data_IF_198971516336
#
_entry.id   IF_198971516336
#
_cell.length_a   1.000
_cell.length_b   1.000
_cell.length_c   1.000
_cell.angle_alpha   90.00
_cell.angle_beta   90.00
_cell.angle_gamma   90.00
#
_symmetry.space_group_name_H-M   'P 1'
#
loop_
_entity.id
_entity.type
_entity.pdbx_description
1 polymer ?
#
# COMPACT_ATOMS: atom_id res chain seq x y z
N UNK A 1 -24.07 92.12 -137.97
CA UNK A 1 -23.88 92.66 -139.31
C UNK A 1 -22.31 92.21 -140.00
N UNK A 2 -22.10 91.09 -140.85
CA UNK A 2 -20.81 91.43 -141.45
C UNK A 2 -20.60 92.61 -143.01
N UNK A 3 -19.64 93.30 -142.83
CA UNK A 3 -19.38 94.18 -143.35
C UNK A 3 -19.27 93.93 -145.04
N UNK A 4 -20.19 94.47 -146.06
CA UNK A 4 -20.33 94.13 -147.58
C UNK A 4 -19.31 94.96 -148.54
N UNK A 5 -18.42 94.67 -149.22
CA UNK A 5 -18.37 95.87 -150.16
C UNK A 5 -18.96 96.74 -150.79
N UNK A 6 -18.98 97.83 -150.46
CA UNK A 6 -19.55 98.67 -150.75
C UNK A 6 -19.68 99.72 -151.93
N UNK A 7 -18.09 99.79 -152.00
CA UNK A 7 -17.37 100.92 -152.86
C UNK A 7 -17.55 100.40 -154.80
N UNK A 8 -18.17 100.88 -155.53
CA UNK A 8 -17.87 100.86 -156.48
C UNK A 8 -17.25 101.63 -157.71
N UNK A 9 -16.37 101.34 -158.00
CA UNK A 9 -15.47 102.56 -158.82
C UNK A 9 -16.10 103.46 -160.11
N UNK A 10 -16.27 104.97 -160.21
CA UNK A 10 -16.76 105.37 -161.05
C UNK A 10 -16.48 104.84 -162.38
N UNK A 11 -16.74 105.12 -163.77
CA UNK A 11 -16.40 104.88 -165.12
C UNK A 11 -15.80 106.37 -165.21
N UNK A 12 -14.42 106.68 -165.13
CA UNK A 12 -14.02 108.24 -165.52
C UNK A 12 -13.68 107.93 -166.87
N UNK A 13 -13.81 109.07 -167.33
CA UNK A 13 -13.78 108.65 -169.31
C UNK A 13 -12.67 110.40 -169.74
N UNK A 14 -11.79 110.83 -170.42
CA UNK A 14 -11.03 111.49 -170.69
C UNK A 14 -12.11 112.39 -171.67
N UNK A 15 -11.68 113.82 -172.36
CA UNK A 15 -12.19 113.96 -173.51
C UNK A 15 -11.75 113.45 -175.14
N UNK A 16 -13.26 113.40 -175.72
CA UNK A 16 -14.12 114.17 -175.64
C UNK A 16 -15.13 113.99 -174.69
N UNK A 17 -15.23 112.73 -174.02
CA UNK A 17 -16.50 112.74 -173.18
C UNK A 17 -17.10 113.75 -172.27
N UNK A 18 -18.06 114.00 -172.72
CA UNK A 18 -19.24 114.87 -171.17
C UNK A 18 -19.64 113.94 -169.78
N UNK A 19 -18.96 112.80 -169.77
CA UNK A 19 -20.18 112.09 -168.49
C UNK A 19 -19.01 112.40 -167.46
N UNK A 20 -17.91 112.90 -167.27
CA UNK A 20 -16.73 112.73 -166.36
C UNK A 20 -15.91 113.52 -166.28
N UNK A 21 -15.52 114.19 -165.02
CA UNK A 21 -14.65 115.74 -165.52
C UNK A 21 -13.39 114.64 -165.99
N UNK A 22 -11.98 115.27 -166.54
CA UNK A 22 -10.59 114.67 -167.16
C UNK A 22 -9.77 114.54 -166.04
N UNK A 23 -9.28 113.91 -166.16
CA UNK A 23 -7.94 113.01 -165.69
C UNK A 23 -8.13 111.36 -165.29
N UNK A 24 -9.02 110.54 -166.10
CA UNK A 24 -9.28 108.80 -165.99
C UNK A 24 -8.11 108.36 -165.12
N UNK A 25 -6.67 108.69 -165.83
CA UNK A 25 -5.60 107.55 -164.78
C UNK A 25 -5.05 108.02 -163.47
N UNK A 26 -5.21 108.99 -162.69
CA UNK A 26 -5.75 109.96 -161.32
C UNK A 26 -6.58 109.03 -160.55
N UNK A 27 -7.49 109.48 -161.07
CA UNK A 27 -9.22 109.37 -160.17
C UNK A 27 -8.78 107.91 -160.31
N UNK A 28 -8.72 106.84 -161.31
CA UNK A 28 -9.16 105.63 -161.01
C UNK A 28 -8.01 104.86 -160.34
N UNK A 29 -6.60 105.50 -159.97
CA UNK A 29 -5.68 105.01 -159.10
C UNK A 29 -6.51 105.74 -157.16
N UNK A 30 -7.36 106.72 -157.54
CA UNK A 30 -7.43 106.92 -156.19
C UNK A 30 -8.82 106.08 -155.22
N UNK A 31 -9.72 105.75 -156.36
CA UNK A 31 -10.85 105.13 -156.33
C UNK A 31 -10.49 103.78 -156.11
N UNK A 32 -9.71 103.48 -156.94
CA UNK A 32 -9.32 101.85 -156.40
C UNK A 32 -8.44 101.68 -155.03
N UNK A 33 -7.61 102.67 -154.78
CA UNK A 33 -7.00 102.50 -153.24
C UNK A 33 -8.09 102.86 -152.28
N UNK A 34 -9.58 103.23 -152.86
CA UNK A 34 -10.63 103.31 -152.20
C UNK A 34 -11.32 102.05 -151.82
N UNK A 35 -11.29 101.15 -153.20
CA UNK A 35 -11.98 99.82 -152.94
C UNK A 35 -11.07 98.67 -152.47
N UNK A 36 -9.64 99.03 -152.40
CA UNK A 36 -8.56 98.09 -151.87
C UNK A 36 -9.36 98.19 -150.64
N UNK A 37 -8.86 99.55 -150.00
CA UNK A 37 -9.37 99.77 -148.53
C UNK A 37 -10.62 99.21 -148.08
N UNK A 38 -11.60 99.25 -149.16
CA UNK A 38 -13.19 98.55 -148.56
C UNK A 38 -12.65 96.86 -148.49
N UNK A 39 -12.33 96.50 -149.51
CA UNK A 39 -11.76 95.30 -149.54
C UNK A 39 -10.91 94.46 -148.64
N UNK A 40 -10.09 95.21 -147.94
CA UNK A 40 -9.30 95.28 -146.52
C UNK A 40 -9.81 95.20 -145.43
N UNK A 41 -11.22 95.90 -145.68
CA UNK A 41 -11.85 96.45 -143.94
C UNK A 41 -12.74 95.06 -143.95
N UNK A 42 -13.39 94.47 -145.42
CA UNK A 42 -14.21 93.16 -145.10
C UNK A 42 -13.86 91.90 -145.15
N UNK A 43 -11.80 92.03 -145.13
CA UNK A 43 -11.07 90.64 -144.97
C UNK A 43 -11.13 90.71 -143.99
N UNK A 44 -10.71 91.98 -142.85
CA UNK A 44 -10.35 92.29 -141.25
C UNK A 44 -11.64 91.96 -140.38
N UNK A 45 -12.78 92.66 -141.34
CA UNK A 45 -13.72 91.98 -140.56
C UNK A 45 -14.26 90.57 -140.03
N UNK A 46 -13.95 89.74 -141.59
CA UNK A 46 -14.14 88.32 -141.80
C UNK A 46 -12.89 87.41 -140.53
N UNK A 47 -11.57 88.03 -140.93
CA UNK A 47 -10.08 87.62 -140.38
C UNK A 47 -10.20 88.21 -138.57
N UNK A 48 -11.17 89.22 -138.23
CA UNK A 48 -10.91 89.51 -136.36
C UNK A 48 -11.43 88.15 -135.79
N UNK A 49 -11.00 87.88 -134.66
CA UNK A 49 -11.84 87.00 -133.65
C UNK A 49 -12.51 87.44 -133.78
N UNK A 50 -13.96 86.53 -133.21
CA UNK A 50 -15.13 87.33 -132.72
C UNK A 50 -15.48 87.60 -131.12
N UNK A 51 -16.12 88.68 -130.82
CA UNK A 51 -16.56 88.58 -129.32
C UNK A 51 -17.14 87.55 -129.01
N UNK A 52 -17.77 86.97 -129.43
CA UNK A 52 -18.10 85.31 -128.62
C UNK A 52 -17.14 84.55 -128.57
N UNK A 53 -16.69 84.28 -129.68
CA UNK A 53 -15.04 83.24 -129.07
C UNK A 53 -14.17 83.79 -128.18
N UNK A 54 -13.83 85.09 -128.28
CA UNK A 54 -12.62 85.96 -127.41
C UNK A 54 -13.38 85.63 -125.46
N UNK A 55 -14.63 85.78 -125.82
CA UNK A 55 -15.13 86.10 -124.12
C UNK A 55 -15.28 84.43 -123.43
N UNK A 56 -15.06 83.19 -124.82
CA UNK A 56 -14.62 81.60 -123.93
C UNK A 56 -13.41 81.40 -123.91
N UNK A 57 -12.38 82.71 -124.30
CA UNK A 57 -10.95 82.30 -123.74
C UNK A 57 -10.76 82.31 -122.44
N UNK A 58 -9.45 81.45 -121.77
CA UNK A 58 -9.29 81.60 -120.36
C UNK A 58 -8.45 83.53 -120.30
N UNK A 59 -8.67 84.00 -119.07
CA UNK A 59 -8.65 85.06 -118.41
C UNK A 59 -6.86 84.43 -117.60
N UNK A 60 -7.91 83.50 -116.79
CA UNK A 60 -6.78 83.24 -115.50
C UNK A 60 -7.56 82.13 -115.19
N UNK A 61 -6.10 81.39 -114.69
CA UNK A 61 -6.64 79.91 -113.71
C UNK A 61 -5.87 80.09 -112.24
N UNK A 62 -6.82 79.81 -111.52
CA UNK A 62 -6.19 79.65 -109.91
C UNK A 62 -6.37 78.63 -109.37
N UNK A 63 -5.22 77.98 -108.87
CA UNK A 63 -5.59 76.48 -107.65
C UNK A 63 -5.72 76.98 -105.85
N UNK A 64 -7.12 76.31 -105.68
CA UNK A 64 -6.71 77.40 -104.29
C UNK A 64 -6.49 75.99 -103.36
N UNK A 65 -5.06 75.75 -102.77
CA UNK A 65 -3.93 74.52 -102.57
C UNK A 65 -4.38 73.80 -101.08
N UNK A 66 -5.77 74.76 -100.10
CA UNK A 66 -6.75 73.92 -99.34
C UNK A 66 -7.35 72.92 -99.77
N UNK A 67 -8.33 73.71 -101.04
CA UNK A 67 -9.77 73.39 -100.70
C UNK A 67 -9.73 71.92 -101.90
N UNK A 68 -8.17 72.22 -102.93
CA UNK A 68 -8.13 71.54 -104.29
C UNK A 68 -8.84 72.20 -105.56
N UNK A 69 -9.64 72.77 -105.59
CA UNK A 69 -10.53 73.76 -106.34
C UNK A 69 -9.91 74.55 -107.49
N UNK A 70 -10.17 74.13 -108.32
CA UNK A 70 -9.29 75.14 -109.45
C UNK A 70 -10.22 75.80 -110.00
N UNK A 71 -10.41 77.30 -110.10
CA UNK A 71 -10.69 78.21 -110.63
C UNK A 71 -10.42 78.88 -112.15
N UNK A 72 -10.87 78.68 -112.98
CA UNK A 72 -10.93 79.31 -114.54
C UNK A 72 -11.74 80.58 -114.96
N UNK A 73 -11.33 81.80 -114.81
CA UNK A 73 -12.39 82.81 -115.32
C UNK A 73 -12.00 83.12 -116.81
N UNK A 74 -13.13 83.00 -117.63
CA UNK A 74 -12.65 83.72 -119.04
C UNK A 74 -12.47 84.45 -119.53
N UNK A 75 -12.33 85.40 -120.50
CA UNK A 75 -12.13 86.56 -120.38
C UNK A 75 -13.61 87.45 -120.66
N UNK A 76 -14.60 86.99 -121.05
CA UNK A 76 -15.99 87.62 -121.00
C UNK A 76 -16.67 87.35 -119.60
N UNK A 77 -15.92 87.06 -118.49
CA UNK A 77 -16.27 87.05 -116.83
C UNK A 77 -16.95 85.98 -116.71
N UNK A 78 -17.15 84.66 -117.79
CA UNK A 78 -17.79 83.71 -117.24
C UNK A 78 -16.88 82.65 -116.24
N UNK A 79 -17.41 81.82 -115.63
CA UNK A 79 -16.30 81.34 -114.00
C UNK A 79 -16.24 79.56 -114.43
N UNK A 80 -16.01 78.77 -114.10
CA UNK A 80 -16.18 77.36 -114.33
C UNK A 80 -15.05 76.90 -113.16
N UNK A 81 -15.43 76.09 -112.46
CA UNK A 81 -14.97 75.82 -110.96
C UNK A 81 -14.64 73.90 -111.00
N UNK A 82 -13.67 73.45 -111.08
CA UNK A 82 -13.24 72.02 -110.61
C UNK A 82 -12.44 71.62 -109.31
N UNK A 83 -13.53 70.54 -108.75
CA UNK A 83 -12.89 70.26 -107.50
C UNK A 83 -12.02 69.20 -107.75
N UNK A 84 -10.81 68.74 -106.81
CA UNK A 84 -10.24 67.13 -106.78
C UNK A 84 -10.12 66.43 -105.99
N UNK A 85 -11.12 66.87 -104.82
CA UNK A 85 -11.47 66.14 -103.57
C UNK A 85 -10.05 65.87 -102.24
N UNK A 86 -9.07 66.81 -102.39
CA UNK A 86 -7.92 66.73 -102.25
C UNK A 86 -8.18 66.92 -100.20
N UNK A 87 -8.87 67.21 -100.22
CA UNK A 87 -9.23 67.14 -98.32
C UNK A 87 -9.67 65.98 -98.08
N UNK A 88 -9.87 64.92 -98.60
CA UNK A 88 -10.01 63.73 -98.72
C UNK A 88 -9.36 61.99 -98.33
N UNK A 89 -8.12 62.83 -98.94
CA UNK A 89 -6.44 62.44 -99.17
C UNK A 89 -6.05 61.96 -97.55
N UNK A 90 -5.86 61.00 -97.13
CA UNK A 90 -5.28 60.58 -95.55
C UNK A 90 -3.99 60.61 -95.94
N UNK A 91 -3.02 61.39 -95.53
CA UNK A 91 -1.59 61.85 -95.87
C UNK A 91 -0.35 61.57 -94.47
N UNK A 92 -1.50 60.80 -93.28
CA UNK A 92 -0.37 60.53 -92.05
C UNK A 92 -1.69 59.47 -91.39
N UNK A 93 -1.03 58.47 -90.92
CA UNK A 93 -1.86 57.65 -89.94
C UNK A 93 -1.03 57.82 -88.67
N UNK A 94 -1.75 57.79 -87.33
CA UNK A 94 -1.08 57.65 -85.79
C UNK A 94 -1.79 56.44 -85.31
N UNK A 95 -1.48 56.56 -83.76
CA UNK A 95 -2.48 55.27 -82.92
C UNK A 95 -2.05 56.02 -81.62
N UNK A 96 -2.58 56.43 -80.70
CA UNK A 96 -2.34 57.17 -79.48
C UNK A 96 -2.35 55.89 -78.29
N UNK A 97 -1.99 56.00 -77.40
CA UNK A 97 -2.07 55.16 -76.22
C UNK A 97 -3.27 54.59 -75.67
N UNK A 98 -4.40 55.62 -75.42
CA UNK A 98 -5.97 55.42 -75.38
C UNK A 98 -6.75 54.56 -76.67
N UNK A 99 -5.96 54.10 -77.66
CA UNK A 99 -6.32 53.16 -78.53
C UNK A 99 -7.10 54.33 -79.90
N UNK A 100 -6.90 55.52 -80.14
CA UNK A 100 -7.24 56.54 -81.09
C UNK A 100 -6.54 56.57 -81.96
N UNK A 101 -6.95 55.97 -83.65
CA UNK A 101 -6.97 56.12 -84.63
C UNK A 101 -6.62 58.00 -85.37
N UNK A 102 -5.75 58.22 -85.30
CA UNK A 102 -5.81 59.86 -85.80
C UNK A 102 -5.46 59.29 -87.49
N UNK A 103 -6.32 60.08 -88.10
CA UNK A 103 -6.11 59.99 -89.56
C UNK A 103 -5.85 61.87 -90.24
N UNK A 104 -4.74 62.22 -90.12
CA UNK A 104 -4.40 63.46 -90.94
C UNK A 104 -4.44 63.63 -92.24
N UNK A 105 -5.69 64.35 -93.05
CA UNK A 105 -6.32 64.74 -93.94
C UNK A 105 -5.08 65.54 -94.94
N UNK A 106 -4.97 65.80 -95.82
CA UNK A 106 -4.43 66.47 -97.21
C UNK A 106 -4.66 68.17 -96.62
N UNK A 107 -5.94 68.13 -96.50
CA UNK A 107 -6.26 70.07 -96.04
C UNK A 107 -5.91 69.87 -94.53
N UNK A 108 -4.99 69.06 -93.60
CA UNK A 108 -4.84 69.16 -92.72
C UNK A 108 -5.61 69.40 -91.63
N UNK A 109 -6.24 68.63 -91.83
CA UNK A 109 -7.60 68.29 -91.25
C UNK A 109 -7.75 66.78 -90.13
N UNK A 110 -7.75 66.48 -89.06
CA UNK A 110 -7.56 65.26 -88.51
C UNK A 110 -9.17 64.66 -88.18
N UNK A 111 -8.98 63.40 -88.80
CA UNK A 111 -10.28 62.47 -88.37
C UNK A 111 -9.72 61.42 -87.40
N UNK A 112 -10.78 61.23 -86.11
CA UNK A 112 -10.32 60.42 -85.08
C UNK A 112 -11.43 59.70 -84.91
N UNK A 113 -11.10 58.16 -85.08
CA UNK A 113 -11.32 56.41 -84.57
C UNK A 113 -11.26 55.88 -83.57
N UNK A 114 -12.00 55.84 -82.46
CA UNK A 114 -11.70 55.43 -81.00
C UNK A 114 -12.11 54.10 -81.20
N UNK A 115 -10.99 53.50 -80.92
CA UNK A 115 -10.94 52.01 -81.38
C UNK A 115 -10.93 51.42 -80.12
N UNK A 116 -10.94 51.60 -78.89
CA UNK A 116 -10.59 52.08 -77.24
C UNK A 116 -12.02 51.36 -76.85
N UNK A 117 -12.78 51.94 -77.14
CA UNK A 117 -14.23 51.26 -76.99
C UNK A 117 -14.50 50.37 -77.54
N UNK A 118 -13.96 49.20 -78.38
CA UNK A 118 -14.47 47.91 -79.15
C UNK A 118 -13.66 47.04 -78.04
N UNK A 119 -12.56 47.38 -77.60
CA UNK A 119 -11.72 46.66 -76.20
C UNK A 119 -12.37 46.37 -75.07
N UNK A 120 -13.01 45.39 -74.80
CA UNK A 120 -13.78 44.95 -73.32
C UNK A 120 -12.90 44.76 -72.02
N UNK A 121 -12.59 45.34 -71.16
CA UNK A 121 -11.52 45.24 -70.03
C UNK A 121 -12.11 44.33 -69.08
N UNK A 122 -12.12 43.34 -68.78
CA UNK A 122 -12.70 42.38 -67.42
C UNK A 122 -11.50 42.42 -65.99
N UNK A 123 -11.90 42.94 -65.09
CA UNK A 123 -11.18 42.98 -63.45
C UNK A 123 -11.50 41.81 -63.01
N UNK A 124 -10.72 40.83 -62.27
CA UNK A 124 -10.82 40.03 -61.11
C UNK A 124 -11.47 40.96 -59.75
N UNK A 125 -11.90 39.97 -58.79
CA UNK A 125 -12.19 40.57 -57.58
C UNK A 125 -11.41 39.65 -56.41
N UNK A 126 -11.53 39.79 -55.32
CA UNK A 126 -11.27 38.96 -54.36
C UNK A 126 -11.69 37.61 -54.05
N UNK A 127 -12.74 37.58 -54.95
CA UNK A 127 -13.37 36.32 -54.66
C UNK A 127 -13.85 35.67 -56.02
N UNK A 128 -13.71 36.26 -57.70
CA UNK A 128 -13.85 35.66 -58.67
C UNK A 128 -12.89 36.10 -59.39
N UNK A 129 -11.81 34.97 -60.06
CA UNK A 129 -11.36 35.33 -61.20
C UNK A 129 -11.68 35.58 -62.37
N UNK A 130 -11.27 36.28 -63.31
CA UNK A 130 -11.88 36.54 -64.61
C UNK A 130 -10.40 36.31 -65.47
N UNK A 131 -10.48 35.30 -66.54
CA UNK A 131 -9.64 35.22 -67.62
C UNK A 131 -9.82 35.29 -68.70
N UNK A 132 -8.97 35.56 -69.87
CA UNK A 132 -9.27 35.85 -71.07
C UNK A 132 -8.56 34.65 -72.01
N UNK A 133 -9.14 33.84 -72.65
CA UNK A 133 -8.22 33.04 -73.43
C UNK A 133 -8.91 32.90 -75.10
N UNK A 134 -8.29 33.05 -76.17
CA UNK A 134 -9.39 33.19 -77.58
C UNK A 134 -10.27 34.14 -77.72
N UNK A 135 -10.66 34.88 -77.02
CA UNK A 135 -11.86 35.65 -77.10
C UNK A 135 -12.91 35.18 -75.94
N UNK A 136 -12.76 34.13 -75.46
CA UNK A 136 -13.72 33.65 -73.81
C UNK A 136 -13.31 34.18 -73.02
N UNK A 137 -14.85 34.79 -72.09
CA UNK A 137 -13.93 35.02 -70.77
C UNK A 137 -14.60 33.83 -70.11
N UNK A 138 -13.29 33.02 -68.76
CA UNK A 138 -13.65 32.19 -67.70
C UNK A 138 -13.90 33.13 -66.69
N UNK A 139 -15.05 32.96 -65.86
CA UNK A 139 -14.92 32.97 -64.41
C UNK A 139 -15.01 31.55 -63.56
N UNK A 140 -13.41 32.02 -62.46
CA UNK A 140 -13.93 31.20 -61.63
C UNK A 140 -13.59 31.75 -60.29
N UNK A 141 -14.20 30.65 -59.20
CA UNK A 141 -14.23 31.37 -57.61
C UNK A 141 -12.85 30.62 -57.22
N UNK A 142 -12.57 31.56 -56.58
CA UNK A 142 -10.74 31.55 -55.60
C UNK A 142 -11.18 31.01 -54.52
N UNK A 143 -9.86 29.54 -54.53
CA UNK A 143 -10.08 28.62 -53.35
C UNK A 143 -10.30 29.48 -52.05
N UNK A 144 -10.89 28.92 -51.03
CA UNK A 144 -10.55 29.91 -50.20
C UNK A 144 -11.41 31.21 -49.52
N UNK A 145 -11.40 31.46 -50.57
CA UNK A 145 -12.24 32.88 -51.12
C UNK A 145 -13.90 33.26 -50.30
N UNK A 146 -14.50 31.84 -49.90
CA UNK A 146 -16.19 32.41 -49.85
C UNK A 146 -16.04 32.12 -48.03
N UNK A 147 -16.21 32.70 -47.37
CA UNK A 147 -16.56 32.75 -46.11
C UNK A 147 -17.84 32.46 -45.43
N UNK A 148 -18.09 32.35 -44.35
CA UNK A 148 -19.36 31.38 -43.71
C UNK A 148 -20.49 32.32 -44.44
N UNK A 149 -19.85 34.17 -44.29
CA UNK A 149 -20.97 34.80 -43.97
C UNK A 149 -21.78 34.94 -45.95
N UNK A 150 -21.24 34.45 -46.80
CA UNK A 150 -21.24 33.78 -48.27
C UNK A 150 -21.85 32.50 -48.20
N UNK A 151 -22.04 31.60 -47.33
CA UNK A 151 -23.26 30.36 -48.03
C UNK A 151 -24.40 30.72 -47.28
N UNK A 152 -25.36 29.72 -48.10
CA UNK A 152 -26.87 29.28 -47.49
C UNK A 152 -27.21 29.49 -46.51
N UNK A 153 -27.66 30.30 -45.71
CA UNK A 153 -28.26 30.07 -43.96
C UNK A 153 -28.67 28.80 -43.83
N UNK A 154 -28.86 27.61 -44.34
CA UNK A 154 -29.14 26.41 -43.92
C UNK A 154 -27.78 26.22 -43.70
N UNK A 155 -26.66 25.83 -44.37
CA UNK A 155 -25.42 25.53 -44.34
C UNK A 155 -24.54 26.27 -42.98
N UNK A 156 -24.98 27.27 -42.89
CA UNK A 156 -24.81 27.95 -41.88
C UNK A 156 -24.55 27.68 -40.83
N UNK A 157 -26.15 27.58 -40.64
CA UNK A 157 -26.58 27.11 -39.80
C UNK A 157 -26.22 25.56 -39.00
N UNK A 158 -26.18 24.55 -39.72
CA UNK A 158 -25.73 23.69 -39.64
C UNK A 158 -24.40 22.95 -38.80
N UNK A 159 -23.56 24.05 -39.62
CA UNK A 159 -22.15 24.71 -39.41
C UNK A 159 -22.07 24.51 -37.62
N UNK A 160 -22.66 25.81 -37.43
CA UNK A 160 -22.89 26.31 -36.57
C UNK A 160 -23.86 25.33 -35.19
N UNK A 161 -24.49 24.70 -35.73
CA UNK A 161 -24.92 22.69 -35.10
C UNK A 161 -23.80 22.05 -34.69
N UNK A 162 -23.06 21.77 -35.35
CA UNK A 162 -22.01 20.61 -35.20
C UNK A 162 -20.72 21.65 -34.64
N UNK A 163 -20.66 23.07 -34.67
CA UNK A 163 -19.33 23.48 -33.69
C UNK A 163 -20.16 23.41 -32.30
N UNK A 164 -21.26 23.12 -32.02
CA UNK A 164 -21.62 23.13 -30.90
C UNK A 164 -21.89 21.94 -30.13
N UNK A 165 -22.11 20.94 -30.83
CA UNK A 165 -22.36 19.19 -31.15
C UNK A 165 -20.93 18.91 -30.50
N UNK A 166 -19.65 19.92 -31.25
CA UNK A 166 -18.03 19.62 -30.93
C UNK A 166 -18.18 19.93 -29.35
N UNK A 167 -18.23 20.76 -29.17
CA UNK A 167 -18.45 22.16 -27.85
C UNK A 167 -19.08 21.10 -26.71
N UNK A 168 -20.08 20.99 -27.18
CA UNK A 168 -20.77 19.55 -26.18
C UNK A 168 -20.29 18.55 -25.84
N UNK A 169 -19.78 17.78 -26.85
CA UNK A 169 -18.88 16.71 -26.98
C UNK A 169 -17.58 16.68 -25.73
N UNK A 170 -16.87 17.91 -26.21
CA UNK A 170 -15.36 18.30 -25.29
C UNK A 170 -16.16 18.42 -24.39
N UNK A 171 -17.06 18.97 -23.77
CA UNK A 171 -17.26 19.31 -22.19
C UNK A 171 -18.11 18.14 -21.71
N UNK A 172 -18.38 17.65 -22.24
CA UNK A 172 -18.72 15.47 -21.72
C UNK A 172 -17.77 14.86 -21.44
N UNK A 173 -16.53 14.94 -22.42
CA UNK A 173 -15.62 14.03 -22.25
C UNK A 173 -14.60 14.81 -21.05
N UNK A 174 -14.61 16.04 -20.95
CA UNK A 174 -13.73 16.46 -19.65
C UNK A 174 -14.40 16.35 -17.95
N UNK A 175 -15.65 16.28 -18.38
CA UNK A 175 -16.55 15.53 -17.12
C UNK A 175 -16.61 14.26 -16.46
N UNK A 176 -16.38 13.28 -18.05
CA UNK A 176 -15.90 12.35 -17.89
C UNK A 176 -14.59 11.28 -17.11
N UNK A 177 -13.66 12.76 -17.49
CA UNK A 177 -12.30 12.78 -17.05
C UNK A 177 -12.64 12.71 -15.81
N UNK A 178 -12.90 14.06 -14.98
CA UNK A 178 -13.36 14.27 -13.27
C UNK A 178 -13.97 13.29 -12.83
N UNK A 179 -15.12 12.72 -13.37
CA UNK A 179 -15.42 11.76 -12.29
C UNK A 179 -14.51 10.36 -12.47
N UNK A 180 -13.82 10.13 -13.82
CA UNK A 180 -13.00 9.02 -13.81
C UNK A 180 -12.47 8.90 -12.26
N UNK A 181 -11.29 10.37 -12.53
CA UNK A 181 -10.39 10.81 -11.28
C UNK A 181 -11.05 10.93 -10.14
N UNK A 182 -12.33 11.34 -9.67
CA UNK A 182 -13.18 11.36 -8.75
C UNK A 182 -12.75 10.04 -8.08
N UNK A 183 -13.75 9.06 -8.41
CA UNK A 183 -13.89 7.61 -8.33
C UNK A 183 -12.77 6.68 -8.28
N UNK A 184 -11.72 7.12 -8.77
CA UNK A 184 -10.38 6.30 -8.52
C UNK A 184 -9.36 6.92 -7.43
N UNK A 185 -9.47 7.88 -7.38
CA UNK A 185 -8.11 8.44 -5.90
C UNK A 185 -8.64 9.72 -5.56
N UNK A 186 -9.73 10.42 -5.91
CA UNK A 186 -10.62 11.44 -5.24
C UNK A 186 -9.82 12.77 -6.01
N UNK A 187 -10.97 13.60 -6.09
CA UNK A 187 -10.22 15.25 -6.43
C UNK A 187 -10.66 15.75 -5.41
N UNK A 188 -10.12 17.33 -5.10
CA UNK A 188 -10.23 18.52 -4.15
C UNK A 188 -11.69 19.10 -5.01
N UNK A 189 -11.40 18.98 -6.14
CA UNK A 189 -13.51 19.77 -6.22
C UNK A 189 -14.76 19.07 -6.08
N UNK A 190 -14.46 17.52 -5.43
CA UNK A 190 -15.56 17.16 -5.13
C UNK A 190 -15.07 16.90 -3.42
N UNK A 191 -16.16 17.56 -3.15
CA UNK A 191 -16.23 17.54 -1.77
C UNK A 191 -16.73 16.19 -0.55
N UNK A 192 -16.01 15.35 0.20
CA UNK A 192 -16.16 13.49 0.35
C UNK A 192 -15.50 12.87 -0.67
N UNK A 193 -14.98 12.85 -1.63
CA UNK A 193 -14.29 11.93 -3.04
C UNK A 193 -12.48 11.93 -2.32
N UNK A 194 -12.02 12.40 -0.94
CA UNK A 194 -10.89 12.05 -0.28
C UNK A 194 -11.25 10.71 0.18
N UNK A 195 -12.62 10.35 0.72
CA UNK A 195 -13.00 9.04 1.70
C UNK A 195 -13.57 8.21 0.89
N UNK A 196 -14.27 8.87 -0.08
CA UNK A 196 -15.43 7.79 -1.35
C UNK A 196 -14.52 7.50 -2.46
N UNK A 197 -13.19 7.00 -2.76
CA UNK A 197 -12.70 6.50 -3.80
C UNK A 197 -12.30 5.18 -3.58
N UNK A 198 -12.11 4.52 -5.16
CA UNK A 198 -11.41 3.16 -4.55
C UNK A 198 -10.10 2.81 -4.22
N UNK A 199 -9.03 3.87 -4.16
CA UNK A 199 -7.83 4.18 -3.26
C UNK A 199 -8.32 4.01 -2.31
N UNK A 200 -8.76 4.96 -1.31
CA UNK A 200 -9.00 4.65 0.23
C UNK A 200 -9.69 3.73 0.66
N UNK A 201 -10.58 2.61 -0.05
CA UNK A 201 -11.09 1.51 0.44
C UNK A 201 -9.99 0.46 0.06
N UNK A 202 -9.42 0.19 -0.72
CA UNK A 202 -8.44 -0.45 -1.22
C UNK A 202 -7.26 -0.19 -0.12
N UNK A 203 -6.38 0.82 0.44
CA UNK A 203 -5.90 1.18 1.80
C UNK A 203 -6.49 0.73 2.61
N UNK A 204 -7.77 1.22 2.82
CA UNK A 204 -7.79 0.70 4.51
C UNK A 204 -8.37 -0.54 4.01
N UNK A 205 -8.68 -1.52 3.67
CA UNK A 205 -8.65 -2.82 3.19
C UNK A 205 -7.62 -3.61 3.79
N UNK A 206 -5.89 -2.96 2.92
CA UNK A 206 -4.61 -3.63 3.20
C UNK A 206 -4.15 -2.85 4.33
N UNK A 207 -4.40 -2.42 5.17
CA UNK A 207 -4.35 -1.87 6.61
C UNK A 207 -5.17 -3.00 7.43
N UNK A 208 -6.77 -3.14 7.14
CA UNK A 208 -7.27 -3.76 7.75
C UNK A 208 -6.53 -5.35 8.09
N UNK A 209 -6.34 -6.08 6.87
CA UNK A 209 -5.68 -7.17 6.60
C UNK A 209 -3.82 -7.10 7.64
N UNK A 210 -3.79 -5.97 7.20
CA UNK A 210 -2.30 -6.03 8.05
C UNK A 210 -2.62 -6.31 9.73
N UNK A 211 -3.34 -4.97 10.29
CA UNK A 211 -3.96 -5.67 11.43
C UNK A 211 -4.36 -7.07 11.68
N UNK A 212 -5.02 -7.55 10.99
CA UNK A 212 -5.58 -9.01 11.36
C UNK A 212 -4.21 -9.85 11.30
N UNK A 213 -3.59 -9.68 10.65
CA UNK A 213 -2.30 -10.59 10.66
C UNK A 213 -1.47 -10.36 11.92
N UNK A 214 -1.39 -9.11 12.32
CA UNK A 214 -0.92 -8.83 13.43
C UNK A 214 -1.70 -9.82 14.73
N UNK A 215 -2.81 -9.77 14.90
CA UNK A 215 -3.86 -9.71 15.97
C UNK A 215 -3.66 -11.54 16.15
N UNK A 216 -3.49 -12.21 14.69
CA UNK A 216 -3.14 -13.66 14.65
C UNK A 216 -1.85 -13.90 15.18
N UNK A 217 -0.98 -13.11 15.02
CA UNK A 217 0.30 -13.64 15.19
C UNK A 217 0.57 -13.47 17.26
N UNK A 218 -0.14 -12.12 17.90
CA UNK A 218 -0.14 -12.26 18.71
C UNK A 218 -1.16 -12.93 19.33
N UNK A 219 -2.28 -13.22 18.99
CA UNK A 219 -3.11 -14.62 19.37
C UNK A 219 -2.45 -16.10 19.30
N UNK A 220 -1.24 -16.12 18.59
CA UNK A 220 -0.72 -17.04 18.25
C UNK A 220 0.26 -17.54 19.75
N UNK A 221 0.89 -16.42 19.99
CA UNK A 221 2.30 -16.08 21.06
C UNK A 221 1.51 -16.00 22.46
N UNK A 222 -0.36 -15.57 22.56
CA UNK A 222 -0.67 -16.15 23.57
C UNK A 222 -1.32 -17.53 23.97
N UNK A 223 -1.49 -18.26 22.86
CA UNK A 223 -2.10 -19.55 22.74
C UNK A 223 -0.50 -20.49 23.17
N UNK A 224 0.74 -20.03 22.90
CA UNK A 224 1.73 -20.46 23.42
C UNK A 224 2.02 -20.58 24.52
N UNK A 225 2.09 -19.42 25.48
CA UNK A 225 2.24 -19.05 26.53
C UNK A 225 0.98 -19.91 27.13
N UNK A 226 0.26 -20.02 27.08
CA UNK A 226 -0.94 -20.63 27.87
C UNK A 226 -0.63 -22.27 28.27
N UNK A 227 0.09 -22.86 26.57
CA UNK A 227 -0.12 -23.99 27.06
C UNK A 227 1.38 -24.20 27.50
N UNK A 228 2.06 -23.64 27.55
CA UNK A 228 3.22 -23.74 28.61
C UNK A 228 3.05 -23.81 30.43
N UNK A 229 2.08 -22.55 30.26
CA UNK A 229 1.94 -21.86 31.44
C UNK A 229 0.48 -23.71 32.11
N UNK A 230 -0.13 -24.14 31.46
CA UNK A 230 -0.58 -25.79 31.79
C UNK A 230 0.41 -26.48 31.62
N UNK A 231 1.31 -26.78 30.50
CA UNK A 231 2.40 -27.75 31.42
C UNK A 231 3.18 -27.44 32.79
N UNK A 232 3.59 -26.14 33.11
CA UNK A 232 4.16 -25.62 34.71
C UNK A 232 2.69 -26.14 35.68
N UNK A 233 1.18 -25.87 35.64
CA UNK A 233 0.48 -26.35 36.33
C UNK A 233 0.21 -27.84 36.84
N UNK A 234 0.45 -28.50 35.58
CA UNK A 234 0.22 -30.20 35.38
C UNK A 234 1.48 -30.72 36.14
N UNK A 235 3.31 -30.27 35.52
CA UNK A 235 4.31 -30.56 36.39
C UNK A 235 4.03 -29.66 38.12
N UNK A 236 3.65 -29.00 38.55
CA UNK A 236 2.91 -28.32 39.90
C UNK A 236 2.09 -29.42 40.70
N UNK A 237 1.04 -29.87 39.91
CA UNK A 237 0.24 -30.88 40.06
C UNK A 237 0.84 -32.06 40.96
N UNK A 238 1.87 -32.69 39.70
CA UNK A 238 2.46 -34.12 40.02
C UNK A 238 3.22 -33.60 41.10
N UNK A 239 4.49 -32.90 41.23
CA UNK A 239 5.25 -32.76 42.29
C UNK A 239 4.12 -32.66 43.83
N UNK A 240 3.33 -31.61 43.72
CA UNK A 240 2.36 -31.90 44.85
C UNK A 240 1.87 -32.78 45.39
N UNK A 241 0.77 -33.99 44.02
CA UNK A 241 0.27 -35.35 44.74
C UNK A 241 2.03 -36.63 45.07
N UNK A 242 2.96 -36.52 44.29
CA UNK A 242 4.30 -36.92 45.07
C UNK A 242 4.73 -36.06 46.91
N UNK A 243 4.76 -35.20 46.72
CA UNK A 243 4.69 -34.69 48.43
C UNK A 243 3.72 -35.56 49.24
N UNK A 244 2.55 -35.61 48.63
CA UNK A 244 1.37 -35.46 49.53
C UNK A 244 1.41 -37.03 49.55
N UNK A 245 1.74 -38.08 48.60
CA UNK A 245 2.10 -39.75 48.90
C UNK A 245 3.81 -39.48 49.97
N UNK A 246 4.59 -39.30 49.80
CA UNK A 246 5.68 -38.86 50.64
C UNK A 246 5.36 -38.63 52.26
N UNK A 247 4.46 -37.70 52.62
CA UNK A 247 4.10 -37.41 53.80
C UNK A 247 3.02 -38.42 54.24
N UNK A 248 1.93 -39.07 53.76
CA UNK A 248 1.17 -40.15 54.16
C UNK A 248 2.42 -41.18 54.39
N UNK A 249 3.66 -41.54 53.61
CA UNK A 249 4.22 -42.52 53.76
C UNK A 249 4.54 -42.31 55.39
N UNK A 250 5.56 -41.27 55.55
CA UNK A 250 6.15 -40.55 56.74
C UNK A 250 5.30 -40.68 58.26
N UNK A 251 3.62 -40.28 57.79
CA UNK A 251 2.92 -40.62 58.76
C UNK A 251 2.84 -41.78 59.32
N UNK A 252 2.43 -42.43 58.68
CA UNK A 252 2.48 -44.43 58.55
C UNK A 252 3.60 -44.68 59.33
N UNK A 253 4.83 -44.64 58.87
CA UNK A 253 6.07 -45.08 59.72
C UNK A 253 6.10 -44.11 60.58
N UNK A 254 5.33 -42.95 61.26
CA UNK A 254 5.51 -42.25 62.59
C UNK A 254 4.65 -43.27 63.44
N UNK A 255 3.36 -43.60 62.88
CA UNK A 255 2.38 -44.18 63.70
C UNK A 255 2.50 -46.03 64.17
N UNK A 256 4.02 -46.40 62.87
CA UNK A 256 4.46 -48.18 63.61
C UNK A 256 5.46 -47.57 64.35
N UNK A 257 6.26 -46.32 64.32
CA UNK A 257 7.16 -46.53 65.62
C UNK A 257 6.87 -45.84 67.14
N UNK A 258 4.72 -45.17 67.19
CA UNK A 258 4.85 -44.53 67.94
C UNK A 258 3.72 -46.13 68.59
N UNK A 259 3.14 -46.76 67.39
CA UNK A 259 2.72 -48.64 68.41
C UNK A 259 3.75 -49.30 68.98
N UNK A 260 4.82 -49.57 68.05
CA UNK A 260 6.22 -50.05 68.71
C UNK A 260 6.74 -49.60 70.20
N UNK A 261 6.26 -47.72 70.39
CA UNK A 261 6.74 -47.54 71.71
C UNK A 261 6.10 -47.85 72.80
N UNK A 262 4.44 -47.82 72.41
CA UNK A 262 3.22 -48.32 73.30
C UNK A 262 3.49 -49.74 73.66
N UNK A 263 3.93 -50.39 72.80
CA UNK A 263 4.22 -52.03 73.10
C UNK A 263 5.48 -52.17 74.37
N UNK A 264 6.69 -51.44 73.67
CA UNK A 264 7.68 -51.49 74.43
C UNK A 264 7.56 -50.87 75.90
N UNK A 265 6.49 -50.06 76.12
CA UNK A 265 6.12 -49.30 77.63
C UNK A 265 5.39 -50.07 78.21
N UNK A 266 4.37 -51.15 77.25
CA UNK A 266 3.86 -52.00 78.30
C UNK A 266 4.36 -53.19 78.51
N UNK A 267 5.26 -53.96 77.76
CA UNK A 267 6.16 -54.79 77.90
C UNK A 267 7.51 -54.34 79.42
N UNK A 268 7.79 -53.25 79.43
CA UNK A 268 8.14 -52.11 80.51
C UNK A 268 7.63 -52.42 81.55
N UNK A 269 6.68 -52.44 81.64
CA UNK A 269 5.47 -52.13 82.76
C UNK A 269 4.93 -53.59 83.21
N UNK A 270 5.03 -54.98 82.19
CA UNK A 270 4.76 -56.13 82.60
C UNK A 270 6.11 -56.28 83.42
N UNK A 271 7.54 -56.48 82.83
CA UNK A 271 8.54 -56.77 83.51
C UNK A 271 8.51 -56.12 85.13
N UNK A 272 8.12 -54.93 85.15
CA UNK A 272 8.30 -54.00 86.52
C UNK A 272 7.02 -54.91 87.20
N UNK A 273 5.92 -55.19 86.94
CA UNK A 273 5.08 -56.24 87.59
C UNK A 273 5.97 -57.40 88.15
N UNK A 274 6.39 -58.28 87.21
CA UNK A 274 7.00 -59.33 87.60
C UNK A 274 8.01 -59.00 88.40
N UNK A 275 8.88 -58.03 88.59
CA UNK A 275 9.68 -58.08 89.07
C UNK A 275 9.46 -57.50 90.71
N UNK A 276 8.05 -56.82 90.60
CA UNK A 276 8.11 -56.65 91.83
C UNK A 276 6.78 -57.99 92.83
N UNK A 277 6.12 -58.61 91.81
CA UNK A 277 5.99 -60.40 92.40
C UNK A 277 7.22 -60.87 92.99
N UNK A 278 8.13 -61.27 92.33
CA UNK A 278 9.42 -61.63 92.24
C UNK A 278 10.08 -61.61 93.81
N UNK A 279 9.86 -59.86 93.47
CA UNK A 279 10.44 -59.73 95.42
C UNK A 279 9.33 -59.54 96.44
N UNK A 280 7.79 -59.76 96.09
CA UNK A 280 6.88 -60.75 97.30
C UNK A 280 7.12 -62.05 97.25
N UNK A 281 7.18 -62.41 96.40
CA UNK A 281 7.70 -64.02 96.59
C UNK A 281 9.16 -63.94 97.64
N UNK A 282 9.85 -63.27 97.04
CA UNK A 282 11.35 -63.52 97.86
C UNK A 282 10.92 -62.92 99.65
N UNK A 283 10.44 -61.96 99.55
CA UNK A 283 9.87 -61.18 100.87
C UNK A 283 9.01 -62.69 101.92
N UNK A 284 8.40 -63.39 101.03
CA UNK A 284 7.11 -64.39 101.94
C UNK A 284 8.27 -65.33 102.08
N UNK A 285 9.32 -65.98 101.36
CA UNK A 285 9.87 -67.10 101.50
C UNK A 285 11.08 -66.73 102.26
N UNK A 286 11.65 -65.53 102.79
CA UNK A 286 12.66 -64.92 103.74
C UNK A 286 11.49 -65.03 105.18
N UNK A 287 10.53 -64.92 105.32
CA UNK A 287 9.20 -65.27 106.29
C UNK A 287 9.39 -66.05 106.73
N UNK A 288 9.48 -66.89 105.84
CA UNK A 288 8.91 -68.41 106.24
C UNK A 288 10.04 -69.31 106.82
N UNK A 289 11.43 -68.93 105.96
CA UNK A 289 12.49 -69.08 106.48
C UNK A 289 13.10 -68.40 107.72
N UNK A 290 12.78 -67.70 108.11
CA UNK A 290 12.95 -66.90 109.67
C UNK A 290 11.59 -67.79 110.34
N UNK A 291 10.70 -67.79 110.25
CA UNK A 291 9.94 -68.86 110.80
C UNK A 291 10.42 -70.20 110.85
N UNK A 292 10.65 -71.10 110.00
CA UNK A 292 11.41 -72.26 109.83
C UNK A 292 12.80 -72.21 110.88
N UNK A 293 13.32 -70.95 110.83
CA UNK A 293 14.33 -71.07 112.03
C UNK A 293 14.20 -70.49 113.20
N UNK A 294 12.89 -70.00 113.83
CA UNK A 294 12.47 -69.92 115.06
C UNK A 294 12.08 -71.56 115.12
N UNK A 295 10.86 -71.96 114.44
CA UNK A 295 10.42 -73.80 114.71
C UNK A 295 11.63 -74.71 115.20
N UNK A 296 13.10 -74.81 114.24
CA UNK A 296 14.55 -75.03 114.45
C UNK A 296 14.90 -74.86 116.14
N UNK A 297 14.82 -73.34 116.08
CA UNK A 297 14.87 -73.01 117.53
C UNK A 297 14.32 -73.77 118.62
N UNK A 298 13.10 -73.25 118.52
CA UNK A 298 11.79 -73.84 119.44
C UNK A 298 11.86 -75.39 119.63
N UNK A 299 12.55 -76.48 119.17
CA UNK A 299 12.34 -77.65 119.30
C UNK A 299 14.04 -78.28 119.57
N UNK A 300 14.89 -77.43 118.93
CA UNK A 300 16.34 -77.83 119.15
C UNK A 300 16.54 -77.48 120.96
N UNK A 301 16.33 -75.97 121.71
CA UNK A 301 16.48 -75.42 122.56
C UNK A 301 15.66 -74.79 123.44
N UNK A 302 14.52 -74.18 122.80
CA UNK A 302 13.43 -73.55 123.15
C UNK A 302 13.46 -72.07 123.38
N UNK A 303 12.73 -71.18 123.88
CA UNK A 303 12.99 -69.67 124.13
C UNK A 303 12.10 -68.66 122.89
N UNK A 304 11.47 -69.68 121.90
CA UNK A 304 10.67 -68.34 121.49
C UNK A 304 9.15 -68.75 121.55
N UNK A 305 8.91 -69.42 122.07
CA UNK A 305 7.08 -69.45 122.58
C UNK A 305 7.05 -69.87 124.37
N UNK A 306 6.52 -69.15 125.38
CA UNK A 306 6.34 -69.36 126.62
C UNK A 306 6.07 -71.13 127.04
N UNK A 307 5.35 -71.87 125.95
CA UNK A 307 5.06 -73.21 126.16
C UNK A 307 6.64 -74.06 126.26
N UNK A 308 7.62 -73.49 125.52
CA UNK A 308 8.91 -74.47 125.27
C UNK A 308 10.08 -74.61 126.14
N UNK A 309 9.61 -74.00 127.30
CA UNK A 309 10.11 -74.34 128.63
C UNK A 309 10.61 -76.13 128.73
N UNK A 310 9.81 -76.57 128.71
CA UNK A 310 9.46 -78.25 128.96
C UNK A 310 9.13 -79.50 127.45
N UNK A 311 9.04 -78.58 126.37
CA UNK A 311 8.93 -79.80 125.45
C UNK A 311 10.01 -78.84 124.37
N UNK A 312 11.49 -79.42 124.47
CA UNK A 312 12.30 -79.13 123.54
C UNK A 312 13.79 -80.22 124.03
N UNK A 313 14.67 -80.86 122.67
CA UNK A 313 15.45 -81.28 122.94
C UNK A 313 16.60 -81.11 123.66
N UNK A 314 16.69 -80.02 123.80
CA UNK A 314 17.48 -79.24 125.37
C UNK A 314 16.71 -80.40 126.46
N UNK A 315 15.92 -79.86 126.56
CA UNK A 315 15.05 -80.08 128.10
C UNK A 315 14.76 -81.90 128.41
N UNK A 316 14.31 -82.48 127.18
CA UNK A 316 14.38 -84.00 127.29
C UNK A 316 15.90 -84.55 127.50
N UNK A 317 17.02 -83.97 127.10
CA UNK A 317 18.20 -84.64 127.06
C UNK A 317 19.40 -84.24 128.37
N UNK A 318 18.27 -83.31 129.15
CA UNK A 318 18.72 -82.56 130.47
C UNK A 318 18.24 -83.52 132.04
N UNK A 319 16.55 -84.20 131.24
CA UNK A 319 16.03 -85.13 132.59
C UNK A 319 16.11 -86.21 132.20
N UNK A 320 17.07 -87.01 131.01
CA UNK A 320 17.85 -87.97 130.83
C UNK A 320 19.21 -88.03 131.48
N UNK A 321 19.67 -86.95 131.18
CA UNK A 321 21.30 -86.70 132.13
C UNK A 321 20.39 -86.83 133.92
N UNK A 322 19.72 -86.37 134.60
CA UNK A 322 19.08 -86.54 136.08
C UNK A 322 18.48 -87.97 135.90
N UNK A 323 18.03 -88.55 135.52
CA UNK A 323 17.72 -90.22 135.56
C UNK A 323 18.88 -91.14 135.53
N UNK A 324 19.78 -90.70 134.70
CA UNK A 324 21.02 -91.70 135.19
C UNK A 324 21.82 -91.11 136.40
N UNK A 325 21.79 -89.97 136.43
CA UNK A 325 22.64 -89.87 137.63
C UNK A 325 22.00 -90.16 138.82
N UNK A 326 20.91 -90.47 139.22
CA UNK A 326 19.99 -91.40 139.99
C UNK A 326 20.29 -92.73 140.14
N UNK A 327 20.44 -92.92 139.01
CA UNK A 327 20.67 -94.93 138.54
C UNK A 327 22.13 -95.16 139.01
N UNK A 328 23.22 -94.41 139.07
CA UNK A 328 24.72 -94.64 139.30
C UNK A 328 24.97 -94.62 140.98
N UNK A 329 23.84 -93.80 141.35
CA UNK A 329 23.70 -93.79 143.12
C UNK A 329 23.03 -94.91 143.95
N UNK A 330 22.35 -95.83 143.10
CA UNK A 330 21.62 -97.01 144.00
C UNK A 330 22.88 -98.40 144.07
N UNK A 331 24.07 -98.18 143.08
CA UNK A 331 24.19 -99.53 142.96
C UNK A 331 25.48 -99.89 143.62
N UNK A 332 25.48 -99.47 144.59
CA UNK A 332 27.06 -100.19 145.73
C UNK A 332 27.49 -100.37 147.23
N UNK A 333 26.28 -101.76 147.15
CA UNK A 333 25.88 -102.74 148.75
C UNK A 333 26.84 -103.37 148.20
N UNK A 334 27.34 -104.38 149.48
CA UNK A 334 28.76 -105.34 149.65
C UNK A 334 28.32 -106.71 150.81
N UNK A 335 28.71 -107.62 150.95
CA UNK A 335 28.39 -108.80 151.70
C UNK A 335 29.32 -109.69 151.68
N UNK A 336 30.19 -109.92 153.15
CA UNK A 336 30.78 -111.08 152.84
C UNK A 336 31.31 -112.45 153.35
N UNK A 337 32.27 -113.44 153.36
CA UNK A 337 31.65 -115.14 153.63
C UNK A 337 33.02 -115.33 154.33
N UNK A 338 32.54 -116.49 155.14
CA UNK A 338 33.20 -117.04 156.36
C UNK A 338 34.04 -118.51 155.89
N UNK A 339 34.68 -118.95 156.66
CA UNK A 339 35.49 -120.21 156.54
C UNK A 339 36.14 -120.76 157.82
N UNK A 340 36.09 -121.74 158.35
CA UNK A 340 37.02 -122.48 159.19
C UNK A 340 38.18 -123.03 158.99
N UNK A 341 39.61 -122.15 159.94
CA UNK A 341 40.54 -122.99 159.84
C UNK A 341 40.85 -124.41 160.28
N UNK A 342 40.75 -125.63 159.73
CA UNK A 342 41.04 -126.63 160.10
C UNK A 342 42.20 -126.92 160.71
N UNK A 343 43.28 -126.00 160.82
CA UNK A 343 44.77 -126.21 161.87
C UNK A 343 44.35 -126.02 163.49
N UNK A 344 43.39 -124.77 163.61
CA UNK A 344 43.03 -123.97 164.74
C UNK A 344 41.67 -124.60 165.62
N UNK A 345 40.47 -124.69 164.54
CA UNK A 345 39.23 -124.95 165.03
C UNK A 345 38.90 -123.39 165.45
N UNK A 346 39.11 -122.66 164.98
CA UNK A 346 39.17 -121.11 164.74
C UNK A 346 38.03 -120.79 163.25
N UNK A 347 36.42 -119.58 163.89
CA UNK A 347 36.39 -119.34 162.35
C UNK A 347 36.93 -118.01 161.97
N UNK A 348 36.95 -117.98 160.58
CA UNK A 348 37.76 -116.46 159.74
C UNK A 348 36.75 -116.40 158.62
N UNK A 349 37.06 -114.64 158.18
CA UNK A 349 36.42 -114.35 157.15
C UNK A 349 37.74 -113.88 156.15
N UNK A 350 37.08 -113.99 154.86
CA UNK A 350 38.16 -113.24 153.85
C UNK A 350 38.81 -112.02 153.75
N UNK A 351 37.55 -110.93 154.76
CA UNK A 351 38.17 -109.76 154.52
C UNK A 351 37.52 -109.35 156.55
N UNK A 352 38.28 -108.25 156.58
CA UNK A 352 38.05 -107.38 157.87
C UNK A 352 37.02 -107.17 158.42
N UNK A 353 36.22 -108.03 159.34
CA UNK A 353 35.17 -107.35 160.14
C UNK A 353 35.39 -106.77 161.11
N UNK A 354 34.61 -105.59 161.24
CA UNK A 354 34.45 -105.02 162.51
C UNK A 354 33.61 -105.65 163.45
N UNK A 355 34.20 -106.47 164.40
CA UNK A 355 33.65 -106.25 166.06
C UNK A 355 32.58 -107.32 166.21
N UNK A 356 32.55 -108.20 166.61
CA UNK A 356 32.03 -109.02 168.17
C UNK A 356 33.22 -110.29 168.24
N UNK A 357 33.29 -110.55 169.79
CA UNK A 357 34.03 -111.67 170.03
C UNK A 357 32.84 -112.11 170.80
N UNK A 358 33.07 -113.48 170.48
CA UNK A 358 32.53 -114.65 171.22
C UNK A 358 33.41 -115.90 171.76
N UNK A 359 33.30 -116.29 172.97
CA UNK A 359 33.78 -117.04 173.38
C UNK A 359 32.34 -117.99 174.92
N UNK A 360 33.12 -119.04 174.90
CA UNK A 360 32.16 -120.29 175.76
C UNK A 360 33.11 -120.79 177.28
N UNK A 361 32.31 -120.20 177.73
CA UNK A 361 32.91 -120.49 179.31
C UNK A 361 32.11 -121.19 180.02
N UNK A 362 32.34 -122.40 180.85
CA UNK A 362 31.17 -123.46 181.17
C UNK A 362 30.15 -123.05 180.66
N UNK A 363 30.00 -123.69 179.10
CA UNK A 363 28.88 -124.07 178.77
C UNK A 363 27.88 -123.15 177.78
N UNK A 364 28.32 -122.01 178.49
CA UNK A 364 27.56 -120.29 178.02
C UNK A 364 28.32 -119.84 176.95
N UNK A 365 27.36 -119.07 176.32
CA UNK A 365 28.11 -118.02 175.26
C UNK A 365 28.11 -116.46 175.83
N UNK A 366 29.01 -116.22 175.81
CA UNK A 366 29.06 -114.82 176.08
C UNK A 366 29.65 -114.33 174.47
N UNK A 367 28.84 -112.98 174.62
CA UNK A 367 29.15 -112.02 173.48
C UNK A 367 29.56 -110.43 173.72
N UNK A 368 30.73 -110.25 173.50
CA UNK A 368 30.70 -108.37 173.83
C UNK A 368 31.04 -107.75 172.24
N UNK A 369 30.41 -106.55 172.61
CA UNK A 369 30.68 -105.85 171.28
C UNK A 369 31.55 -104.65 171.21
N UNK A 370 32.84 -104.46 170.39
CA UNK A 370 33.85 -103.68 171.12
C UNK A 370 33.99 -102.42 170.33
N UNK A 371 33.54 -101.45 170.81
CA UNK A 371 33.60 -100.03 169.55
C UNK A 371 34.63 -99.40 170.28
N UNK A 372 36.26 -99.77 169.45
CA UNK A 372 37.33 -98.91 168.67
C UNK A 372 38.14 -99.73 168.12
N UNK A 373 38.73 -98.84 166.98
CA UNK A 373 39.81 -99.06 165.99
C UNK A 373 40.91 -99.79 167.25
N UNK A 374 41.60 -100.58 166.47
CA UNK A 374 43.01 -101.16 167.39
C UNK A 374 43.52 -101.18 165.94
N UNK A 375 44.59 -100.57 164.87
CA UNK A 375 45.93 -100.69 164.24
C UNK A 375 46.54 -102.19 164.33
N UNK A 376 46.78 -102.70 163.63
CA UNK A 376 48.20 -104.11 163.16
C UNK A 376 48.91 -103.82 161.70
N UNK A 377 49.99 -103.55 161.64
CA UNK A 377 50.78 -103.74 160.65
C UNK A 377 51.30 -105.19 160.71
N UNK A 378 51.17 -105.58 159.63
CA UNK A 378 51.43 -107.58 159.39
C UNK A 378 50.38 -108.35 159.38
#
# INVERSE_FOLDING_TARGET
MAYEAFYIITDWQNLPSQRTALSRKNLLNMENGIKEADTRIVQLDASKLSMEIANTLVKSVNVDAKTGVITVTKLGGGIDTYDLDIERVVTNFDVTDEGIIILTLADGTEKQVDIGKFLNTFKSSATIALTMTDREVTASIIDGSVTMDKLDPSIQSEFRQYMLDAQNARDAALQYQKFAKRYTIGDAEFEGSETDNAKYYYEGTKQAAAETVTNATAASQAAGTATEQAGIATQKATNAAASANSASADAQTAAEKASTATNKAAEATQAATDAAESANSARKKAGEASGSADDAKRYAVGGVAPEDAEDNAKYYCQQAQKLKDQIDAAASLVVPQFYIDFATGQLMSDKKAQGMRFWLEDGVLYGEAGNTEMEVLA
#
